data_IF_987053171390
#
_entry.id   IF_987053171390
#
_cell.length_a   1.000
_cell.length_b   1.000
_cell.length_c   1.000
_cell.angle_alpha   90.00
_cell.angle_beta   90.00
_cell.angle_gamma   90.00
#
_symmetry.space_group_name_H-M   'P 1'
#
loop_
_entity.id
_entity.type
_entity.pdbx_description
1 polymer ?
#
# COMPACT_ATOMS: atom_id res chain seq x y z
N UNK A 1 -0.66 -2.43 13.05
CA UNK A 1 -0.45 -2.62 11.77
C UNK A 1 -1.42 -3.72 11.12
N UNK A 2 -1.96 -4.34 9.94
CA UNK A 2 -2.71 -5.51 9.50
C UNK A 2 -1.52 -5.86 9.37
N UNK A 3 -2.10 -7.34 9.42
CA UNK A 3 -0.62 -8.98 9.56
C UNK A 3 -0.21 -8.63 7.69
N UNK A 4 0.52 -9.34 7.05
CA UNK A 4 0.84 -9.52 5.70
C UNK A 4 -0.58 -10.75 5.35
N UNK A 5 -0.46 -11.36 5.95
CA UNK A 5 -1.87 -12.45 5.62
C UNK A 5 -3.45 -11.98 5.66
N UNK A 6 -3.44 -10.47 6.07
CA UNK A 6 -4.90 -9.49 6.17
C UNK A 6 -4.69 -8.55 4.95
N UNK A 7 -3.17 -8.50 4.92
CA UNK A 7 -3.15 -7.47 3.08
C UNK A 7 -3.53 -8.51 1.77
N UNK A 8 -2.14 -9.65 2.15
CA UNK A 8 -2.79 -10.72 1.32
C UNK A 8 -4.29 -10.84 1.15
N UNK A 9 -5.07 -11.10 1.96
CA UNK A 9 -6.97 -11.72 1.78
C UNK A 9 -7.25 -10.12 1.17
N UNK A 10 -7.22 -9.41 1.50
CA UNK A 10 -7.67 -8.08 1.01
C UNK A 10 -7.48 -8.01 -0.36
N UNK A 11 -6.15 -7.74 -0.48
CA UNK A 11 -5.68 -7.80 -2.24
C UNK A 11 -6.52 -8.63 -3.20
N UNK A 12 -6.47 -9.80 -2.63
CA UNK A 12 -7.69 -10.86 -3.34
C UNK A 12 -8.77 -10.81 -3.70
N UNK A 13 -9.26 -9.75 -2.54
CA UNK A 13 -10.67 -9.53 -2.87
C UNK A 13 -10.70 -8.45 -3.76
N UNK A 14 -9.73 -7.70 -4.39
CA UNK A 14 -9.71 -6.75 -5.44
C UNK A 14 -10.33 -6.93 -6.98
N UNK A 15 -12.10 -6.73 -6.60
CA UNK A 15 -11.99 -7.16 -8.15
C UNK A 15 -11.63 -6.35 -9.32
N UNK A 16 -10.78 -5.06 -9.00
CA UNK A 16 -10.45 -4.15 -10.18
C UNK A 16 -8.91 -4.49 -11.17
N UNK A 17 -8.35 -6.18 -10.23
CA UNK A 17 -7.19 -6.79 -11.11
C UNK A 17 -7.65 -7.77 -11.15
N UNK A 18 -7.30 -8.52 -12.30
CA UNK A 18 -7.57 -9.91 -12.72
C UNK A 18 -6.27 -10.84 -11.78
N UNK A 19 -6.39 -12.38 -12.14
CA UNK A 19 -5.70 -13.57 -11.25
C UNK A 19 -4.51 -13.19 -12.19
N UNK A 20 -4.32 -13.23 -13.70
CA UNK A 20 -3.82 -12.80 -14.78
C UNK A 20 -2.94 -11.91 -14.47
N UNK A 21 -3.15 -10.64 -14.21
CA UNK A 21 -2.32 -9.79 -13.55
C UNK A 21 -1.47 -9.70 -12.51
N UNK A 22 -2.11 -10.08 -11.27
CA UNK A 22 -1.71 -10.38 -10.67
C UNK A 22 -0.06 -11.71 -10.38
N UNK A 23 -0.60 -12.60 -11.38
CA UNK A 23 0.50 -13.78 -11.56
C UNK A 23 1.85 -13.09 -12.39
N UNK A 24 1.32 -12.17 -13.04
CA UNK A 24 2.38 -11.55 -13.64
C UNK A 24 3.52 -10.39 -12.87
N UNK A 25 2.80 -9.93 -11.95
CA UNK A 25 3.30 -9.47 -10.67
C UNK A 25 4.19 -9.75 -9.87
N UNK A 26 3.43 -11.17 -9.72
CA UNK A 26 3.88 -11.71 -8.46
C UNK A 26 4.85 -13.04 -8.65
N UNK A 27 4.79 -13.69 -10.10
CA UNK A 27 5.14 -14.94 -10.06
C UNK A 27 5.20 -16.25 -9.54
N UNK A 28 3.92 -15.48 -9.11
CA UNK A 28 3.03 -16.82 -8.71
C UNK A 28 1.87 -17.24 -9.79
N UNK A 29 1.68 -18.65 -9.88
CA UNK A 29 1.08 -19.17 -11.29
C UNK A 29 -0.30 -19.03 -10.62
N UNK A 30 -1.05 -18.60 -11.97
CA UNK A 30 -2.64 -17.87 -12.11
C UNK A 30 -3.25 -19.43 -11.34
N UNK A 31 -2.30 -20.66 -11.52
CA UNK A 31 -3.72 -21.43 -10.60
C UNK A 31 -3.35 -21.22 -9.17
N UNK A 32 -2.47 -21.36 -8.89
CA UNK A 32 -2.15 -20.71 -7.19
C UNK A 32 -2.84 -19.35 -6.69
N UNK A 33 -2.95 -18.52 -7.53
CA UNK A 33 -3.60 -17.35 -7.14
C UNK A 33 -5.19 -17.41 -6.93
N UNK A 34 -5.62 -18.56 -8.25
CA UNK A 34 -7.43 -18.77 -7.97
C UNK A 34 -7.74 -19.62 -7.08
N UNK A 35 -6.64 -20.37 -6.41
CA UNK A 35 -6.88 -21.24 -5.64
C UNK A 35 -6.93 -20.68 -4.04
N UNK A 36 -6.03 -19.65 -3.88
CA UNK A 36 -6.04 -18.69 -2.45
C UNK A 36 -7.05 -18.06 -2.76
N UNK A 37 -7.54 -17.67 -3.78
CA UNK A 37 -8.96 -16.03 -3.81
C UNK A 37 -9.96 -17.07 -3.25
N UNK A 38 -10.38 -18.61 -3.94
CA UNK A 38 -11.59 -19.32 -3.77
C UNK A 38 -11.87 -19.93 -2.55
N UNK A 39 -10.28 -20.38 -1.77
CA UNK A 39 -10.58 -21.16 -0.75
C UNK A 39 -9.58 -20.34 0.64
N UNK A 40 -10.52 -20.15 1.63
CA UNK A 40 -9.90 -19.44 2.27
C UNK A 40 -8.31 -19.49 3.33
N UNK A 41 -8.84 -21.77 3.34
CA UNK A 41 -7.71 -22.14 3.85
C UNK A 41 -6.67 -22.17 3.23
N UNK A 42 -6.70 -22.46 1.82
CA UNK A 42 -5.40 -22.68 0.75
C UNK A 42 -4.62 -21.09 0.67
N UNK A 43 -5.07 -20.01 1.43
CA UNK A 43 -4.11 -19.02 1.27
C UNK A 43 -3.23 -18.96 2.48
N UNK A 44 -4.31 -20.01 3.42
CA UNK A 44 -3.16 -19.99 5.19
C UNK A 44 -2.26 -20.79 5.21
N UNK A 45 -2.76 -21.90 4.13
CA UNK A 45 -1.60 -23.10 4.04
C UNK A 45 -0.36 -22.72 3.22
N UNK A 46 -0.44 -21.47 2.33
CA UNK A 46 0.54 -21.00 1.55
C UNK A 46 1.45 -21.08 1.97
N UNK A 47 2.69 -21.12 0.87
CA UNK A 47 4.07 -20.03 0.94
C UNK A 47 4.20 -18.85 1.42
N UNK A 48 4.85 -18.84 2.29
CA UNK A 48 5.18 -17.51 3.27
C UNK A 48 5.21 -16.50 1.98
N UNK A 49 6.54 -16.91 1.13
CA UNK A 49 7.04 -15.85 0.43
C UNK A 49 5.93 -15.53 -1.07
N UNK A 50 4.91 -16.16 -0.82
CA UNK A 50 3.84 -15.84 -1.73
C UNK A 50 3.04 -14.99 -0.95
N UNK A 51 2.35 -15.00 0.28
CA UNK A 51 1.46 -14.27 1.08
C UNK A 51 2.36 -12.61 0.90
N UNK A 52 3.58 -12.86 1.40
CA UNK A 52 4.38 -11.39 1.34
C UNK A 52 4.54 -10.33 0.02
N UNK A 53 5.04 -11.51 -1.38
CA UNK A 53 4.20 -10.78 -2.61
C UNK A 53 2.93 -9.97 -2.90
N UNK A 54 1.98 -11.21 -2.11
CA UNK A 54 0.84 -10.39 -2.40
C UNK A 54 0.37 -9.23 -1.36
N UNK A 55 1.32 -9.28 -0.19
CA UNK A 55 0.83 -7.96 0.56
C UNK A 55 1.42 -7.16 0.26
N UNK A 56 3.09 -7.09 -0.38
CA UNK A 56 3.34 -5.74 -1.08
C UNK A 56 2.62 -5.18 -1.93
N UNK A 57 1.97 -6.07 -2.64
CA UNK A 57 0.73 -5.61 -3.81
C UNK A 57 -0.36 -4.93 -3.60
N UNK A 58 -0.58 -5.46 -2.13
CA UNK A 58 -1.88 -4.08 -1.45
C UNK A 58 -0.98 -2.66 -1.04
N UNK A 59 0.21 -2.85 -0.55
CA UNK A 59 0.97 -2.06 0.24
C UNK A 59 0.37 -0.98 -1.03
N UNK A 60 0.95 -1.25 -2.12
CA UNK A 60 1.42 -0.66 -3.36
C UNK A 60 0.07 -0.32 -3.63
N UNK A 61 -0.80 -0.53 -3.77
CA UNK A 61 -2.12 -0.14 -4.02
C UNK A 61 -2.72 0.85 -3.15
N UNK A 62 -2.58 0.44 -1.99
CA UNK A 62 -3.31 1.28 -1.33
C UNK A 62 -2.44 2.97 -1.32
N UNK A 63 -0.94 3.04 -1.60
CA UNK A 63 0.02 4.07 -1.63
C UNK A 63 -0.62 4.83 -2.71
N UNK A 64 -0.99 3.59 -4.26
CA UNK A 64 -1.11 4.68 -5.27
C UNK A 64 -2.81 4.93 -5.20
N UNK A 65 -3.63 4.72 -4.58
CA UNK A 65 -4.88 5.79 -4.44
C UNK A 65 -4.34 6.71 -3.50
N UNK A 66 -3.82 6.57 -2.28
CA UNK A 66 -3.86 7.68 -1.45
C UNK A 66 -2.93 8.92 -2.49
N UNK A 67 -1.95 8.43 -3.24
CA UNK A 67 -1.03 9.33 -3.97
C UNK A 67 -2.05 10.37 -4.89
N UNK A 68 -2.92 9.35 -5.72
CA UNK A 68 -3.75 9.55 -6.95
C UNK A 68 -4.69 10.50 -6.66
N UNK A 69 -5.27 10.70 -5.25
CA UNK A 69 -6.20 12.06 -4.51
C UNK A 69 -5.08 13.55 -4.68
N UNK A 70 -5.80 13.93 -5.52
CA UNK A 70 -5.20 15.47 -5.42
C UNK A 70 -6.15 16.11 -4.32
N UNK A 71 -6.92 15.44 -3.31
CA UNK A 71 -6.81 16.16 -2.24
C UNK A 71 -6.07 15.79 -1.18
N UNK A 72 -5.66 14.50 -0.93
CA UNK A 72 -4.85 14.25 -0.38
C UNK A 72 -3.63 14.54 -0.13
N UNK A 73 -3.26 14.55 -1.53
CA UNK A 73 -1.71 15.28 -2.12
C UNK A 73 -1.63 17.02 -1.72
N UNK A 74 -2.88 17.48 -1.24
CA UNK A 74 -3.10 19.12 -0.92
C UNK A 74 -2.76 18.60 0.81
N UNK A 75 -3.66 18.26 1.40
CA UNK A 75 -3.71 17.72 2.89
C UNK A 75 -2.20 17.15 3.39
N UNK A 76 -1.58 16.85 2.61
CA UNK A 76 -0.13 16.27 2.78
C UNK A 76 0.54 17.61 3.03
N UNK A 77 0.59 18.38 1.42
CA UNK A 77 1.31 19.82 1.22
C UNK A 77 1.17 20.73 2.26
N UNK A 78 -0.60 20.98 2.58
CA UNK A 78 -0.75 22.05 3.81
C UNK A 78 -0.01 21.56 5.27
N UNK A 79 -0.35 20.17 5.69
CA UNK A 79 0.81 19.53 6.88
C UNK A 79 2.15 19.81 6.96
N UNK A 80 2.61 19.36 5.78
CA UNK A 80 4.43 19.57 5.28
C UNK A 80 4.70 21.20 5.82
N UNK A 81 3.98 21.94 5.17
CA UNK A 81 4.30 23.43 5.34
C UNK A 81 4.12 24.03 6.62
N UNK A 82 2.87 23.42 7.55
CA UNK A 82 2.60 23.90 8.53
C UNK A 82 3.41 23.18 9.85
N UNK A 83 4.11 22.44 9.64
CA UNK A 83 4.65 21.35 10.72
C UNK A 83 6.69 21.31 10.47
N UNK A 84 6.99 21.18 9.17
CA UNK A 84 7.89 21.26 8.79
C UNK A 84 8.27 22.74 8.21
N UNK A 85 9.92 23.01 9.46
CA UNK A 85 10.46 24.50 8.97
C UNK A 85 11.09 24.92 7.71
N UNK A 86 11.04 25.93 6.88
CA UNK A 86 11.46 26.26 5.85
C UNK A 86 12.97 26.29 6.13
N UNK A 87 13.75 26.33 7.12
CA UNK A 87 15.29 26.10 7.04
C UNK A 87 16.36 25.23 6.93
N UNK A 88 17.24 25.11 6.65
CA UNK A 88 18.17 23.92 6.05
C UNK A 88 18.05 22.68 6.20
N UNK A 89 17.18 22.70 7.47
CA UNK A 89 17.10 21.00 8.24
C UNK A 89 15.98 20.47 7.79
N UNK A 90 14.90 21.43 7.92
CA UNK A 90 13.49 21.33 7.64
C UNK A 90 13.65 21.07 5.99
N UNK A 91 14.19 21.51 5.12
CA UNK A 91 14.06 21.40 3.58
C UNK A 91 14.63 19.96 3.48
N UNK A 92 15.68 19.25 3.97
CA UNK A 92 16.41 17.99 4.09
C UNK A 92 15.25 17.15 4.50
N UNK A 93 14.37 17.17 5.55
CA UNK A 93 13.71 16.86 6.06
C UNK A 93 12.09 16.48 5.32
N UNK A 94 12.12 17.51 4.38
CA UNK A 94 11.00 17.32 3.46
C UNK A 94 11.27 16.44 2.23
N UNK A 95 12.74 16.43 1.67
CA UNK A 95 13.01 15.79 0.91
C UNK A 95 13.53 14.32 1.25
N UNK A 96 13.56 13.82 2.29
CA UNK A 96 13.41 12.32 2.96
C UNK A 96 12.18 11.93 3.02
N UNK A 97 11.20 12.83 3.19
CA UNK A 97 9.73 12.49 3.60
C UNK A 97 9.19 12.00 1.87
N UNK A 98 9.68 12.90 1.06
CA UNK A 98 9.33 12.89 -0.56
C UNK A 98 9.88 11.72 -1.35
N UNK A 99 10.92 11.16 -0.68
CA UNK A 99 11.66 10.05 -1.63
C UNK A 99 11.27 8.63 -0.81
N UNK A 100 10.07 8.85 0.50
CA UNK A 100 9.71 7.35 1.66
C UNK A 100 7.65 7.64 1.12
N UNK A 101 7.58 6.82 -0.71
CA UNK A 101 6.02 6.92 -0.58
C UNK A 101 5.23 6.72 0.87
N UNK A 102 5.64 5.54 1.51
CA UNK A 102 5.13 4.59 2.47
C UNK A 102 4.84 6.16 3.62
N UNK A 103 6.20 6.85 3.88
CA UNK A 103 5.57 7.74 4.82
C UNK A 103 4.64 8.66 4.72
N UNK A 104 4.99 9.33 3.10
CA UNK A 104 3.64 10.48 2.60
C UNK A 104 2.39 9.56 3.34
N UNK A 105 1.82 8.25 2.93
CA UNK A 105 0.13 8.01 3.01
C UNK A 105 0.26 7.13 4.40
N UNK A 106 1.05 6.88 5.11
CA UNK A 106 0.81 6.98 6.51
C UNK A 106 0.64 8.52 7.44
N UNK A 107 1.28 9.30 6.65
CA UNK A 107 1.07 11.03 7.22
C UNK A 107 -0.39 11.14 6.76
N UNK A 108 -0.92 11.13 5.46
CA UNK A 108 -2.21 10.83 4.92
C UNK A 108 -3.25 10.40 5.64
N UNK A 109 -2.80 9.00 5.57
CA UNK A 109 -3.74 8.35 6.87
C UNK A 109 -4.32 8.92 7.89
N UNK A 110 -3.50 9.46 8.68
CA UNK A 110 -3.65 10.21 10.02
C UNK A 110 -4.48 11.16 9.91
N UNK A 111 -4.08 12.20 9.16
CA UNK A 111 -4.89 13.75 8.85
C UNK A 111 -6.08 13.32 8.76
N UNK A 112 -6.85 12.09 7.36
CA UNK A 112 -7.56 11.90 7.31
C UNK A 112 -8.88 11.23 8.56
N UNK A 113 -7.84 10.38 9.67
CA UNK A 113 -8.77 9.59 10.22
C UNK A 113 -9.16 10.94 11.59
N UNK A 114 -8.58 12.26 11.21
CA UNK A 114 -8.68 12.57 12.38
C UNK A 114 -10.17 14.08 12.30
N UNK A 115 -9.82 13.85 11.15
CA UNK A 115 -11.12 14.57 10.15
C UNK A 115 -13.07 13.63 10.34
#
# INVERSE_FOLDING_TARGET
MKSDMDKAKKFLKNRKITYKQIALKTEISESTIRKYGMKKSSLQDGKWENINKLARLYDDSVIANNLGSLNNWNYFKKWVNENIPDDRIGKTIKEIILKDKKVIVEIIANLTNEA
#
